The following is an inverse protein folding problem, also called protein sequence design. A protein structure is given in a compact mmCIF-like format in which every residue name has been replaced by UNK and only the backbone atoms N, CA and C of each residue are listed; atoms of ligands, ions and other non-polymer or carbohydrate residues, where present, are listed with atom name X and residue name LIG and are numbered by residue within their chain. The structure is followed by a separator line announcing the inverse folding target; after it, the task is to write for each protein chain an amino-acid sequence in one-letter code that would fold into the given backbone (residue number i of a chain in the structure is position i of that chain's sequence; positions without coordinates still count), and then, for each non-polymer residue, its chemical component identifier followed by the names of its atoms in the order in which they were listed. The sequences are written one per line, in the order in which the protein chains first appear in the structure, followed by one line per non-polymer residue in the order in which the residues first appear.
data_IF_544997866317
#
_entry.id   IF_544997866317
#
_cell.length_a   1.000
_cell.length_b   1.000
_cell.length_c   1.000
_cell.angle_alpha   90.00
_cell.angle_beta   90.00
_cell.angle_gamma   90.00
#
_symmetry.space_group_name_H-M   'P 1'
#
loop_
_entity.id
_entity.type
_entity.pdbx_description
1 polymer ?
#
# COMPACT_ATOMS: atom_id res chain seq x y z
N UNK A 1 18.88 44.97 -21.53
CA UNK A 1 18.37 44.90 -19.96
C UNK A 1 17.64 43.94 -20.21
N UNK A 2 17.33 42.20 -19.40
CA UNK A 2 16.33 41.95 -19.45
C UNK A 2 15.35 42.66 -18.12
N UNK A 3 14.22 42.39 -18.38
CA UNK A 3 13.19 43.15 -17.57
C UNK A 3 13.52 41.34 -16.62
N UNK A 4 13.38 41.62 -14.97
CA UNK A 4 13.02 40.65 -14.50
C UNK A 4 12.27 39.75 -14.04
N UNK A 5 11.13 40.05 -14.79
CA UNK A 5 10.17 39.96 -14.71
C UNK A 5 10.03 38.52 -16.14
N UNK A 6 10.94 38.87 -17.25
CA UNK A 6 11.40 38.03 -18.42
C UNK A 6 12.08 36.32 -18.27
N UNK A 7 12.69 36.60 -16.72
CA UNK A 7 13.78 35.75 -15.95
C UNK A 7 12.83 34.10 -15.70
N UNK A 8 13.76 33.29 -16.55
CA UNK A 8 12.93 31.61 -16.60
C UNK A 8 13.89 30.97 -15.23
N UNK A 9 12.74 30.12 -14.67
CA UNK A 9 13.04 29.80 -13.19
C UNK A 9 13.67 28.25 -13.54
N UNK A 10 14.75 27.71 -13.06
CA UNK A 10 15.34 26.43 -13.45
C UNK A 10 14.90 25.99 -12.47
N UNK A 11 14.46 24.21 -12.69
CA UNK A 11 14.30 23.01 -12.23
C UNK A 11 14.51 21.88 -12.69
N UNK A 12 15.75 20.94 -11.83
CA UNK A 12 15.98 19.82 -12.30
C UNK A 12 16.39 20.24 -14.02
N UNK A 13 17.62 20.95 -14.06
CA UNK A 13 18.67 21.46 -15.05
C UNK A 13 17.59 21.94 -16.24
N UNK A 14 16.02 22.07 -16.37
CA UNK A 14 15.34 22.50 -17.12
C UNK A 14 14.98 24.31 -16.43
N UNK A 15 14.96 25.11 -18.26
CA UNK A 15 14.59 26.44 -17.78
C UNK A 15 12.83 26.12 -18.55
N UNK A 16 11.86 27.22 -17.22
CA UNK A 16 10.25 27.18 -17.20
C UNK A 16 10.14 28.54 -17.09
N UNK A 17 9.13 29.21 -18.57
CA UNK A 17 9.11 30.67 -18.56
C UNK A 17 8.26 31.08 -17.40
N UNK A 18 8.68 32.44 -17.22
CA UNK A 18 7.85 33.10 -16.21
C UNK A 18 6.17 32.71 -16.16
N UNK A 19 5.73 32.73 -15.41
CA UNK A 19 3.90 32.37 -15.43
C UNK A 19 3.83 30.27 -15.36
N UNK A 20 4.78 29.96 -15.38
CA UNK A 20 4.94 28.43 -15.51
C UNK A 20 4.40 28.25 -14.33
N UNK A 21 3.01 27.39 -14.09
CA UNK A 21 2.66 26.63 -12.64
C UNK A 21 2.99 25.07 -12.83
N UNK A 22 3.72 24.99 -11.66
CA UNK A 22 4.16 23.41 -10.84
C UNK A 22 2.78 22.85 -10.16
N UNK A 23 1.95 21.67 -9.95
CA UNK A 23 1.36 21.59 -9.12
C UNK A 23 1.30 20.27 -9.00
N UNK A 24 1.42 19.89 -7.40
CA UNK A 24 1.81 18.60 -6.92
C UNK A 24 0.15 18.24 -6.27
N UNK A 25 0.06 16.90 -5.83
CA UNK A 25 -0.96 16.62 -4.92
C UNK A 25 -1.43 17.72 -3.57
N UNK A 26 -0.30 18.62 -3.42
CA UNK A 26 -0.55 18.62 -1.94
C UNK A 26 0.61 20.23 -1.75
N UNK A 27 1.13 20.66 -3.15
CA UNK A 27 1.99 22.42 -3.24
C UNK A 27 1.81 22.84 -4.70
N UNK A 28 1.47 24.02 -4.80
CA UNK A 28 1.49 24.19 -6.09
C UNK A 28 2.87 25.54 -5.76
N UNK A 29 3.40 25.55 -7.10
CA UNK A 29 5.00 26.42 -7.11
C UNK A 29 4.22 27.45 -8.16
N UNK A 30 4.67 28.65 -8.33
CA UNK A 30 4.37 29.65 -9.40
C UNK A 30 6.02 29.98 -10.05
N UNK A 31 6.95 29.93 -11.39
CA UNK A 31 7.87 30.40 -11.62
C UNK A 31 7.20 32.34 -11.32
N UNK A 32 8.01 33.04 -11.00
CA UNK A 32 8.08 34.36 -11.09
C UNK A 32 9.27 35.13 -10.55
N UNK A 33 9.30 36.19 -11.77
CA UNK A 33 10.72 36.52 -11.44
C UNK A 33 12.30 36.12 -10.91
N UNK A 34 12.16 34.92 -11.76
CA UNK A 34 13.71 33.82 -11.92
C UNK A 34 13.54 33.08 -10.89
N UNK A 35 12.59 32.89 -9.86
CA UNK A 35 12.38 32.02 -8.90
C UNK A 35 10.94 31.41 -8.86
N UNK A 36 11.22 29.99 -7.67
CA UNK A 36 9.64 29.69 -7.88
C UNK A 36 9.35 29.85 -5.99
N UNK A 37 7.74 30.12 -6.22
CA UNK A 37 7.43 30.98 -5.27
C UNK A 37 6.28 29.67 -5.31
N UNK A 38 6.50 29.25 -3.93
CA UNK A 38 5.31 28.02 -3.72
C UNK A 38 4.71 28.16 -2.69
N UNK A 39 3.41 27.48 -2.36
CA UNK A 39 2.33 27.32 -1.43
C UNK A 39 3.10 26.68 -0.08
N UNK A 40 2.33 26.94 0.97
CA UNK A 40 2.43 25.45 1.79
C UNK A 40 2.45 24.06 1.58
N UNK A 41 3.40 23.66 2.09
CA UNK A 41 3.63 22.01 1.87
C UNK A 41 2.28 21.30 2.65
N UNK A 42 1.60 20.80 2.04
CA UNK A 42 0.43 20.12 2.97
C UNK A 42 0.90 18.91 2.56
N UNK A 43 1.78 18.27 2.01
CA UNK A 43 1.87 16.41 1.70
C UNK A 43 2.09 16.10 3.15
N UNK A 44 1.67 14.99 2.80
CA UNK A 44 1.76 14.00 4.42
C UNK A 44 2.94 13.53 4.70
N UNK A 45 3.67 13.61 5.38
CA UNK A 45 5.13 12.87 5.34
C UNK A 45 5.38 11.45 5.13
N UNK A 46 6.49 11.06 4.23
CA UNK A 46 6.25 9.75 4.11
C UNK A 46 7.89 9.23 3.95
N UNK A 47 7.84 7.81 4.69
CA UNK A 47 9.43 7.12 4.64
C UNK A 47 8.94 6.04 3.37
N UNK A 48 9.94 5.83 2.92
CA UNK A 48 10.14 4.57 2.10
C UNK A 48 11.54 3.79 1.74
N UNK A 49 11.19 2.39 1.84
CA UNK A 49 12.29 1.61 2.01
C UNK A 49 12.08 0.33 0.76
N UNK A 50 12.68 0.95 -0.20
CA UNK A 50 13.17 -0.26 -1.56
C UNK A 50 15.00 -0.44 -1.55
N UNK A 51 14.21 -1.91 -1.10
CA UNK A 51 15.63 -2.59 -1.26
C UNK A 51 16.52 -2.18 -0.28
N UNK A 52 17.74 -1.61 -0.73
CA UNK A 52 18.56 -1.17 0.21
C UNK A 52 18.33 0.67 0.06
N UNK A 53 17.62 1.29 -0.23
CA UNK A 53 17.57 2.88 -0.41
C UNK A 53 16.60 3.51 0.78
N UNK A 54 16.84 3.95 1.62
CA UNK A 54 15.56 4.72 2.81
C UNK A 54 15.66 6.19 2.54
N UNK A 55 14.20 6.51 2.38
CA UNK A 55 14.11 8.36 2.58
C UNK A 55 13.24 8.17 3.94
N UNK A 56 13.79 9.05 4.59
CA UNK A 56 12.95 9.58 5.81
C UNK A 56 11.72 10.06 6.21
N UNK A 57 10.59 10.61 6.79
CA UNK A 57 9.80 11.44 6.34
C UNK A 57 10.16 12.89 6.56
N UNK A 58 11.42 13.47 6.49
CA UNK A 58 11.68 14.40 6.50
C UNK A 58 12.44 14.51 4.70
N UNK A 59 12.28 13.62 4.19
CA UNK A 59 13.03 13.50 2.53
C UNK A 59 14.32 13.16 2.60
N UNK A 60 15.26 12.93 3.83
CA UNK A 60 16.47 12.61 3.67
C UNK A 60 16.56 11.04 3.25
N UNK A 61 17.98 10.94 2.04
CA UNK A 61 17.87 9.68 1.43
C UNK A 61 19.15 9.03 1.73
N UNK A 62 19.03 7.74 1.86
CA UNK A 62 20.60 7.04 2.59
C UNK A 62 20.27 5.60 1.69
N UNK A 63 21.62 5.19 1.59
CA UNK A 63 21.38 3.65 1.75
C UNK A 63 22.03 2.54 3.23
N UNK A 64 21.24 1.07 3.14
CA UNK A 64 21.25 0.42 4.32
C UNK A 64 22.75 0.06 4.23
N UNK A 65 23.81 -0.30 5.23
CA UNK A 65 24.69 -0.72 5.04
C UNK A 65 25.11 -2.28 5.06
N UNK A 66 24.16 -3.03 5.60
CA UNK A 66 23.95 -4.72 5.48
C UNK A 66 22.77 -4.97 5.13
N UNK A 67 23.00 -6.22 4.92
CA UNK A 67 21.40 -7.52 4.50
C UNK A 67 20.96 -7.83 5.56
N UNK A 68 20.41 -7.30 6.75
CA UNK A 68 19.84 -7.21 8.30
C UNK A 68 18.32 -7.48 8.23
N UNK A 69 18.27 -7.88 9.39
CA UNK A 69 16.87 -7.13 10.05
C UNK A 69 16.99 -5.67 10.52
N UNK A 70 15.86 -4.78 10.46
CA UNK A 70 16.01 -2.95 10.85
C UNK A 70 14.77 -3.11 11.55
N UNK A 71 14.70 -2.28 12.53
CA UNK A 71 13.49 -1.06 13.38
C UNK A 71 13.44 -0.38 11.60
N UNK A 72 12.07 -0.53 10.93
CA UNK A 72 12.33 0.91 10.35
C UNK A 72 11.64 2.01 10.78
N UNK A 73 10.54 1.73 11.79
CA UNK A 73 9.66 2.71 12.25
C UNK A 73 8.96 2.46 14.13
N UNK A 74 9.31 3.03 14.49
CA UNK A 74 8.93 3.08 15.99
C UNK A 74 8.29 4.32 16.93
N UNK A 75 7.13 4.22 17.06
CA UNK A 75 6.33 4.68 18.15
C UNK A 75 5.68 4.46 19.47
N UNK A 76 4.94 5.20 19.77
CA UNK A 76 4.65 4.85 21.24
C UNK A 76 3.72 3.06 21.31
N UNK A 77 2.69 2.83 20.09
CA UNK A 77 2.40 1.92 20.03
C UNK A 77 2.04 0.68 18.71
N UNK A 78 3.86 1.01 18.05
CA UNK A 78 3.84 0.27 17.18
C UNK A 78 5.33 0.35 16.88
N UNK A 79 5.66 -1.22 16.25
CA UNK A 79 7.01 -1.07 15.66
C UNK A 79 7.04 -1.75 14.06
N UNK A 80 7.76 -0.94 13.33
CA UNK A 80 7.41 -1.64 12.15
C UNK A 80 8.98 -2.76 11.73
N UNK A 81 9.08 -4.07 11.31
CA UNK A 81 10.49 -4.30 10.65
C UNK A 81 10.77 -4.79 9.42
N UNK A 82 11.64 -4.70 8.66
CA UNK A 82 12.09 -5.42 7.67
C UNK A 82 13.21 -5.96 7.42
N UNK A 83 13.37 -7.33 7.36
CA UNK A 83 14.53 -8.11 7.21
C UNK A 83 14.73 -8.39 5.56
N UNK A 84 15.73 -8.33 5.39
CA UNK A 84 16.59 -8.57 4.25
C UNK A 84 16.77 -9.81 3.94
N UNK A 85 16.89 -10.77 2.99
CA UNK A 85 17.31 -12.23 2.26
C UNK A 85 18.56 -11.89 2.73
N UNK A 86 18.80 -13.66 3.35
CA UNK A 86 20.31 -13.42 3.51
C UNK A 86 21.50 -13.55 1.83
N UNK A 87 21.17 -14.08 0.94
CA UNK A 87 21.77 -13.95 -0.20
C UNK A 87 22.00 -12.80 -1.02
N UNK A 88 20.36 -12.22 -1.06
CA UNK A 88 20.52 -11.09 -2.11
C UNK A 88 20.21 -9.59 -1.09
N UNK A 89 19.78 -8.57 -1.94
CA UNK A 89 19.64 -6.78 -1.60
C UNK A 89 18.33 -6.86 -2.08
N UNK A 90 17.90 -7.84 -1.28
CA UNK A 90 16.12 -7.34 -1.33
C UNK A 90 15.75 -7.64 0.23
N UNK A 91 14.31 -7.15 0.03
CA UNK A 91 13.45 -7.73 1.52
C UNK A 91 12.73 -9.00 0.99
N UNK A 92 12.88 -9.34 1.97
CA UNK A 92 11.84 -11.43 2.46
C UNK A 92 10.82 -10.76 3.39
N UNK A 93 10.89 -9.62 4.31
CA UNK A 93 9.84 -10.10 5.30
C UNK A 93 9.84 -8.31 5.85
N UNK A 94 8.57 -7.83 5.99
CA UNK A 94 8.01 -7.22 6.95
C UNK A 94 6.83 -7.64 8.24
N UNK A 95 7.48 -6.91 8.90
CA UNK A 95 6.49 -7.42 10.47
C UNK A 95 6.15 -6.22 11.24
N UNK A 96 5.15 -5.78 10.89
CA UNK A 96 4.08 -4.62 12.06
C UNK A 96 3.97 -4.85 13.15
N UNK A 97 4.17 -4.48 14.23
CA UNK A 97 3.65 -4.92 15.48
C UNK A 97 2.85 -3.62 16.12
N UNK A 98 1.63 -3.68 16.16
CA UNK A 98 0.65 -2.65 16.39
C UNK A 98 -0.10 -2.91 17.63
N UNK A 99 0.12 -2.32 18.67
CA UNK A 99 -0.64 -2.82 19.93
C UNK A 99 -0.32 -3.90 20.51
N UNK A 100 -1.30 -5.08 20.38
CA UNK A 100 -1.14 -6.46 20.77
C UNK A 100 -1.02 -7.38 19.71
N UNK A 101 -1.61 -6.73 18.39
CA UNK A 101 -1.39 -7.20 17.20
C UNK A 101 -0.07 -7.27 16.39
N UNK A 102 -0.25 -8.29 15.52
CA UNK A 102 1.27 -8.69 14.75
C UNK A 102 0.34 -9.48 13.38
N UNK A 103 1.26 -8.60 12.12
CA UNK A 103 1.47 -8.43 10.78
C UNK A 103 2.27 -9.07 10.06
N UNK A 104 2.74 -10.31 9.51
CA UNK A 104 3.28 -10.57 8.77
C UNK A 104 3.22 -10.66 7.45
N UNK A 105 4.34 -10.15 6.68
CA UNK A 105 4.46 -10.07 5.25
C UNK A 105 5.29 -10.91 4.80
N UNK A 106 5.35 -11.92 4.01
CA UNK A 106 6.52 -13.10 3.64
C UNK A 106 5.45 -13.95 2.67
N UNK A 107 6.04 -14.05 1.69
CA UNK A 107 6.47 -14.82 0.36
C UNK A 107 4.90 -14.54 0.06
N UNK A 108 4.62 -13.46 -0.18
CA UNK A 108 2.94 -12.99 -1.17
C UNK A 108 2.05 -13.58 0.07
N UNK A 109 1.93 -13.76 1.27
CA UNK A 109 0.97 -13.67 2.15
C UNK A 109 1.58 -12.81 3.44
N UNK A 110 -0.05 -12.69 3.87
CA UNK A 110 -0.01 -11.91 4.41
C UNK A 110 -0.43 -12.57 6.28
N UNK A 111 0.02 -12.79 7.24
CA UNK A 111 -0.60 -13.52 8.45
C UNK A 111 -0.42 -12.74 9.62
N UNK A 112 -1.65 -12.84 10.44
CA UNK A 112 -1.85 -12.60 12.04
C UNK A 112 -0.80 -13.33 12.98
N UNK A 113 -0.78 -13.00 13.84
CA UNK A 113 0.53 -13.58 15.01
C UNK A 113 -0.29 -15.01 15.46
N UNK A 114 -1.23 -15.29 14.94
CA UNK A 114 -2.02 -16.66 15.14
C UNK A 114 -2.06 -17.71 14.27
N UNK A 115 -1.06 -17.49 13.06
CA UNK A 115 -0.85 -18.41 11.84
C UNK A 115 -2.04 -18.14 10.97
N UNK A 116 -3.61 -17.21 11.30
CA UNK A 116 -4.23 -17.18 10.33
C UNK A 116 -3.92 -16.02 9.05
N UNK A 117 -3.78 -16.61 7.73
CA UNK A 117 -3.63 -15.82 6.31
C UNK A 117 -4.83 -14.36 6.01
N UNK A 118 -4.54 -13.52 6.31
CA UNK A 118 -5.38 -12.81 5.23
C UNK A 118 -5.74 -12.27 3.90
N UNK A 119 -6.61 -13.54 3.51
CA UNK A 119 -6.72 -13.22 1.98
C UNK A 119 -7.24 -12.43 1.20
N UNK A 120 -8.34 -11.40 2.13
CA UNK A 120 -8.64 -10.35 1.43
C UNK A 120 -8.88 -9.24 2.11
N UNK A 121 -9.55 -8.96 3.52
CA UNK A 121 -9.59 -8.19 4.76
C UNK A 121 -9.69 -8.63 5.63
N UNK A 122 -8.89 -7.71 6.55
CA UNK A 122 -8.99 -8.16 8.40
C UNK A 122 -9.31 -6.86 8.66
N UNK A 123 -10.38 -6.75 9.82
CA UNK A 123 -10.23 -5.62 11.00
C UNK A 123 -10.43 -5.43 12.16
N UNK A 124 -10.04 -4.91 12.89
CA UNK A 124 -9.56 -4.78 14.11
C UNK A 124 -10.00 -3.38 14.70
N UNK A 125 -9.57 -3.18 16.26
CA UNK A 125 -10.15 -1.74 17.04
C UNK A 125 -9.07 -0.72 16.50
N UNK A 126 -7.97 -1.26 15.85
CA UNK A 126 -6.51 -0.97 15.86
C UNK A 126 -6.35 -0.45 14.27
N UNK A 127 -6.95 -1.75 13.19
CA UNK A 127 -6.12 -1.13 12.12
C UNK A 127 -7.45 -2.36 10.98
N UNK A 128 -7.38 -1.47 9.54
CA UNK A 128 -7.85 -2.12 9.02
C UNK A 128 -6.98 -2.53 7.33
N UNK A 129 -6.92 -3.29 7.46
CA UNK A 129 -5.39 -4.28 6.38
C UNK A 129 -6.22 -5.54 5.45
N UNK A 130 -5.82 -5.06 4.44
CA UNK A 130 -6.29 -5.65 2.98
C UNK A 130 -5.46 -5.82 1.69
N UNK A 131 -5.75 -6.85 1.11
CA UNK A 131 -4.85 -6.47 -0.44
C UNK A 131 -5.67 -5.17 -1.41
N UNK A 132 -4.83 -4.22 -1.55
CA UNK A 132 -5.37 -2.83 -2.77
C UNK A 132 -5.66 -3.71 -3.91
N UNK A 133 -4.66 -4.56 -4.57
CA UNK A 133 -4.36 -5.16 -5.83
C UNK A 133 -3.20 -6.06 -5.37
N UNK A 134 -3.50 -7.07 -6.92
CA UNK A 134 -2.59 -8.59 -6.56
C UNK A 134 -1.15 -7.95 -6.23
N UNK A 135 -0.58 -6.86 -5.73
CA UNK A 135 0.80 -6.60 -5.42
C UNK A 135 0.74 -5.54 -4.47
N UNK A 136 -0.07 -5.14 -3.76
CA UNK A 136 -0.04 -3.90 -2.71
C UNK A 136 -1.29 -5.05 -1.68
N UNK A 137 -0.28 -4.36 -0.33
CA UNK A 137 -1.16 -4.15 1.07
C UNK A 137 -1.17 -3.00 1.35
N UNK A 138 -2.19 -2.85 2.17
CA UNK A 138 -2.53 -1.38 3.09
C UNK A 138 -2.68 -2.11 4.17
N UNK A 139 -1.96 -1.85 5.66
CA UNK A 139 -2.39 -1.46 6.83
C UNK A 139 -2.96 0.23 6.85
N UNK A 140 -4.05 0.59 7.16
CA UNK A 140 -4.63 1.56 7.81
C UNK A 140 -4.84 1.83 8.92
N UNK A 141 -4.65 2.45 10.10
CA UNK A 141 -4.67 2.41 11.43
C UNK A 141 -5.73 3.16 11.86
N UNK A 142 -6.28 3.07 13.22
CA UNK A 142 -7.08 3.91 13.75
C UNK A 142 -6.84 5.64 14.02
N UNK A 143 -5.42 5.33 13.41
CA UNK A 143 -5.47 6.78 13.56
C UNK A 143 -4.53 7.67 12.42
N UNK A 144 -5.18 7.00 11.40
CA UNK A 144 -4.88 7.19 9.88
C UNK A 144 -3.25 7.57 9.45
N UNK A 145 -2.71 6.65 10.16
CA UNK A 145 -1.39 5.86 9.42
C UNK A 145 -1.84 5.04 8.60
N UNK A 146 -0.75 5.06 7.44
CA UNK A 146 -1.36 4.38 5.99
C UNK A 146 0.41 3.83 6.23
N UNK A 147 0.15 2.43 6.02
CA UNK A 147 1.59 1.28 5.67
C UNK A 147 1.11 0.38 4.37
N UNK A 148 1.76 0.89 2.92
CA UNK A 148 1.21 0.36 2.30
C UNK A 148 2.96 -0.97 2.20
N UNK A 149 2.64 -2.25 1.94
CA UNK A 149 3.76 -2.89 1.69
C UNK A 149 3.38 -3.56 0.34
N UNK A 150 4.55 -3.45 -1.02
CA UNK A 150 4.37 -3.86 -1.76
C UNK A 150 4.86 -5.27 -1.75
N UNK A 151 4.36 -6.68 -2.35
CA UNK A 151 4.42 -7.90 -1.95
C UNK A 151 4.98 -8.25 -3.40
N UNK A 152 4.96 -7.59 -4.58
CA UNK A 152 4.99 -8.39 -5.76
C UNK A 152 5.92 -7.06 -6.80
N UNK A 153 6.98 -7.31 -7.60
CA UNK A 153 8.09 -8.86 -7.48
C UNK A 153 8.29 -8.95 -6.67
N UNK A 154 9.20 -7.62 -5.89
CA UNK A 154 9.74 -7.95 -4.58
C UNK A 154 9.14 -6.83 -3.47
N UNK A 155 9.57 -7.11 -2.07
CA UNK A 155 9.17 -6.83 -1.44
C UNK A 155 9.39 -5.09 -1.01
N UNK A 156 8.98 -4.02 -1.29
CA UNK A 156 8.97 -2.49 -0.43
C UNK A 156 7.87 -1.92 0.63
N UNK A 157 8.70 -0.99 1.61
CA UNK A 157 7.89 -0.76 2.21
C UNK A 157 7.44 0.94 1.98
N UNK A 158 6.55 1.42 2.28
CA UNK A 158 5.78 3.05 2.20
C UNK A 158 5.38 3.08 3.48
N UNK A 159 5.69 4.30 4.14
CA UNK A 159 4.84 4.28 5.69
C UNK A 159 4.67 6.52 5.21
N UNK A 160 3.15 5.81 5.40
CA UNK A 160 3.07 7.80 5.34
C UNK A 160 2.22 7.65 7.06
N UNK A 161 2.18 8.72 7.02
CA UNK A 161 2.01 9.31 8.71
C UNK A 161 0.86 10.83 8.34
N UNK A 162 -0.07 10.38 9.13
CA UNK A 162 -1.23 11.57 8.97
C UNK A 162 -0.17 12.89 9.15
N UNK A 163 -0.95 13.76 8.81
CA UNK A 163 -0.13 15.31 8.46
C UNK A 163 0.10 15.84 10.02
N UNK A 164 -0.99 15.89 11.03
CA UNK A 164 -0.67 15.90 12.20
C UNK A 164 -0.79 14.87 13.08
N UNK A 165 0.17 14.36 13.72
CA UNK A 165 0.79 13.49 14.65
C UNK A 165 1.35 14.50 16.06
N UNK A 166 1.48 13.75 16.87
CA UNK A 166 2.05 14.25 18.38
C UNK A 166 2.75 13.13 19.03
N UNK A 167 3.20 11.52 17.90
CA UNK A 167 3.95 10.85 18.28
C UNK A 167 5.29 10.98 18.20
N UNK A 168 6.48 10.66 19.13
CA UNK A 168 7.54 10.58 19.17
C UNK A 168 7.96 9.62 17.85
N UNK A 169 8.59 9.56 17.51
CA UNK A 169 8.68 8.76 16.13
C UNK A 169 10.60 8.15 16.30
N UNK A 170 11.06 7.52 15.87
CA UNK A 170 12.24 7.13 15.77
C UNK A 170 12.27 5.95 14.56
N UNK A 171 13.73 5.28 14.39
CA UNK A 171 13.75 4.01 13.50
C UNK A 171 14.65 4.89 12.27
N UNK A 172 14.51 4.01 10.94
CA UNK A 172 15.44 3.96 10.66
C UNK A 172 14.63 5.66 9.12
N UNK A 173 13.17 5.21 9.44
CA UNK A 173 12.64 6.58 8.62
C UNK A 173 12.54 8.08 9.51
N UNK A 174 13.76 8.26 10.70
CA UNK A 174 13.66 9.29 11.02
C UNK A 174 13.14 9.69 12.32
N UNK A 175 13.05 11.26 12.89
CA UNK A 175 11.74 11.60 13.47
C UNK A 175 10.76 12.39 13.20
N UNK A 176 10.32 12.88 11.86
CA UNK A 176 9.35 13.28 10.90
C UNK A 176 8.67 14.61 11.76
N UNK A 177 10.19 15.67 12.25
CA UNK A 177 10.04 17.16 12.45
C UNK A 177 10.46 18.07 11.58
N UNK A 178 10.09 18.07 10.50
CA UNK A 178 10.91 18.39 9.04
C UNK A 178 11.97 18.90 9.28
N UNK A 179 12.91 18.48 9.86
CA UNK A 179 14.57 18.95 10.05
C UNK A 179 15.30 17.71 9.93
N UNK A 180 15.73 17.53 8.34
CA UNK A 180 16.78 16.33 7.64
C UNK A 180 17.96 16.06 8.56
N UNK A 181 18.68 17.08 9.40
CA UNK A 181 20.02 17.18 10.01
C UNK A 181 19.94 16.62 11.26
N UNK A 182 18.88 16.07 11.98
CA UNK A 182 18.83 15.52 12.52
C UNK A 182 18.47 13.65 12.39
N UNK A 183 17.45 13.32 11.36
CA UNK A 183 17.44 12.34 11.32
C UNK A 183 18.20 10.90 11.20
N UNK A 184 19.60 11.40 11.21
CA UNK A 184 20.16 10.40 11.82
C UNK A 184 20.69 9.71 13.19
N UNK A 185 19.43 10.00 14.02
CA UNK A 185 19.74 10.37 15.18
C UNK A 185 19.43 8.16 15.71
N UNK A 186 20.56 7.44 16.06
CA UNK A 186 20.85 6.24 16.39
C UNK A 186 19.91 5.38 17.55
N UNK A 187 19.69 4.49 17.98
CA UNK A 187 18.86 4.01 18.73
C UNK A 187 19.18 3.86 20.38
N UNK A 188 20.54 4.70 20.84
CA UNK A 188 20.86 5.00 22.09
C UNK A 188 20.45 6.90 21.97
N UNK A 189 19.46 7.02 21.10
CA UNK A 189 19.61 8.66 20.71
C UNK A 189 20.49 10.16 20.94
N UNK A 190 22.10 9.25 20.30
CA UNK A 190 23.16 9.75 19.51
C UNK A 190 23.11 10.23 18.10
N UNK A 191 23.45 11.43 17.72
CA UNK A 191 23.41 11.71 16.43
C UNK A 191 24.59 11.35 15.61
N UNK A 192 24.35 10.78 14.32
CA UNK A 192 25.67 10.21 13.65
C UNK A 192 25.70 10.94 12.81
N UNK A 193 26.91 11.03 12.35
CA UNK A 193 27.28 11.88 11.45
C UNK A 193 27.44 11.33 9.79
N UNK A 194 27.07 10.22 9.88
CA UNK A 194 26.61 9.35 8.29
C UNK A 194 25.61 8.23 8.91
N UNK A 195 25.19 7.62 7.48
CA UNK A 195 24.18 6.27 7.38
C UNK A 195 24.65 5.34 7.68
N UNK A 196 26.12 4.88 8.00
CA UNK A 196 26.39 3.62 8.43
C UNK A 196 26.30 3.14 10.14
N UNK A 197 26.94 3.92 10.81
CA UNK A 197 27.07 3.96 12.24
C UNK A 197 25.08 4.25 12.36
N UNK A 198 24.17 5.13 12.18
CA UNK A 198 23.13 5.13 12.39
C UNK A 198 22.20 3.98 11.60
N UNK A 199 22.58 3.49 10.68
CA UNK A 199 21.59 2.73 10.41
C UNK A 199 21.81 1.20 11.12
N UNK A 200 23.17 0.92 11.46
CA UNK A 200 23.69 -0.33 12.56
C UNK A 200 23.19 -0.67 13.70
N UNK A 201 22.91 1.06 14.06
CA UNK A 201 22.22 1.23 15.57
C UNK A 201 20.76 0.11 15.50
N UNK A 202 20.17 0.13 14.26
CA UNK A 202 18.96 0.26 14.32
C UNK A 202 18.65 -1.01 13.66
N UNK A 203 19.61 -2.16 13.67
CA UNK A 203 20.05 -2.97 12.79
C UNK A 203 20.43 -4.85 14.11
N UNK A 204 19.45 -5.29 13.74
CA UNK A 204 19.89 -6.88 14.01
C UNK A 204 20.00 -8.26 13.13
N UNK A 205 20.80 -8.90 13.74
CA UNK A 205 20.96 -10.20 12.76
C UNK A 205 19.41 -10.73 12.74
N UNK A 206 19.45 -11.60 11.28
CA UNK A 206 18.48 -12.48 11.14
C UNK A 206 17.92 -13.25 12.21
N UNK A 207 19.05 -13.85 12.80
CA UNK A 207 18.74 -14.93 13.81
C UNK A 207 17.82 -14.38 15.08
N UNK A 208 17.84 -12.54 15.27
CA UNK A 208 17.74 -12.20 16.90
C UNK A 208 18.89 -11.66 16.80
N UNK A 209 20.10 -12.10 17.25
CA UNK A 209 21.03 -11.43 18.01
C UNK A 209 20.85 -10.01 17.71
N UNK A 210 22.09 -8.95 18.24
CA UNK A 210 21.85 -7.55 19.08
C UNK A 210 22.58 -6.76 17.85
N UNK A 211 23.27 -7.24 17.43
CA UNK A 211 24.09 -6.65 16.38
C UNK A 211 24.32 -7.52 14.87
N UNK A 212 24.58 -6.50 14.05
CA UNK A 212 24.24 -7.37 12.40
C UNK A 212 25.90 -7.97 12.03
N UNK A 213 25.93 -8.83 12.37
CA UNK A 213 27.54 -9.54 11.86
C UNK A 213 27.52 -9.63 10.57
N UNK A 214 26.92 -9.80 9.51
CA UNK A 214 26.52 -9.56 8.24
C UNK A 214 27.80 -8.50 7.09
N UNK A 215 28.16 -9.47 6.63
CA UNK A 215 29.18 -8.65 5.51
C UNK A 215 28.17 -7.37 5.11
N UNK A 216 29.18 -6.11 4.56
CA UNK A 216 28.83 -5.02 3.94
C UNK A 216 28.35 -5.12 2.66
N UNK A 217 26.75 -5.07 2.37
CA UNK A 217 26.39 -4.26 0.64
C UNK A 217 27.80 -3.84 -0.26
N UNK A 218 28.02 -4.19 -1.04
CA UNK A 218 29.16 -3.97 -1.91
C UNK A 218 28.00 -2.44 -3.03
N UNK A 219 28.87 -1.34 -2.63
CA UNK A 219 29.14 -0.24 -3.06
C UNK A 219 29.59 -0.07 -4.07
N UNK A 220 29.97 -0.75 -5.25
CA UNK A 220 29.94 -1.24 -6.33
C UNK A 220 29.68 -2.73 -6.99
N UNK A 221 28.99 -3.05 -8.36
CA UNK A 221 28.56 -4.23 -8.72
C UNK A 221 29.41 -5.01 -8.95
N UNK A 222 29.09 -6.30 -8.70
CA UNK A 222 30.56 -7.51 -7.70
C UNK A 222 29.94 -8.21 -9.69
N UNK A 223 29.22 -8.42 -10.30
CA UNK A 223 28.79 -8.78 -11.38
C UNK A 223 28.87 -8.29 -13.21
N UNK A 224 29.99 -8.49 -13.43
CA UNK A 224 29.80 -7.82 -14.67
C UNK A 224 29.12 -7.85 -15.68
N UNK A 225 27.99 -9.00 -15.75
CA UNK A 225 27.59 -9.70 -16.65
C UNK A 225 25.81 -8.60 -16.48
N UNK A 226 25.62 -8.61 -15.14
CA UNK A 226 24.59 -8.20 -14.71
C UNK A 226 24.81 -6.64 -14.48
N UNK A 227 26.29 -6.00 -14.37
CA UNK A 227 26.22 -4.53 -14.60
C UNK A 227 26.03 -3.93 -16.01
N UNK A 228 26.44 -4.72 -17.28
CA UNK A 228 26.04 -4.06 -18.59
C UNK A 228 24.91 -4.33 -19.03
N UNK A 229 23.89 -5.24 -18.51
CA UNK A 229 22.37 -5.64 -18.68
C UNK A 229 22.01 -4.57 -17.49
N UNK A 230 22.56 -3.77 -16.44
CA UNK A 230 21.92 -2.79 -16.12
C UNK A 230 21.99 -1.43 -16.44
N UNK A 231 23.39 -0.84 -16.97
CA UNK A 231 23.99 0.18 -17.64
C UNK A 231 22.66 0.30 -19.22
N UNK A 232 22.53 -1.04 -19.67
CA UNK A 232 22.03 -0.84 -20.72
C UNK A 232 20.41 -0.66 -20.75
N UNK A 233 19.40 -0.97 -19.54
CA UNK A 233 18.18 -1.11 -19.12
C UNK A 233 17.70 0.20 -18.57
N UNK A 234 18.24 0.47 -17.32
CA UNK A 234 18.41 1.11 -16.25
C UNK A 234 17.91 2.41 -17.36
N UNK A 235 18.73 3.11 -18.78
CA UNK A 235 18.56 4.71 -19.02
C UNK A 235 17.25 4.56 -19.58
N UNK A 236 16.67 3.31 -19.93
CA UNK A 236 14.72 3.25 -19.86
C UNK A 236 13.59 4.56 -19.11
N UNK A 237 14.43 5.02 -17.55
CA UNK A 237 13.71 6.10 -17.22
C UNK A 237 14.22 7.45 -18.11
N UNK A 238 14.71 7.26 -19.23
CA UNK A 238 14.51 8.57 -20.19
C UNK A 238 13.86 8.42 -21.24
N UNK A 239 13.10 7.51 -21.56
CA UNK A 239 12.12 7.03 -22.30
C UNK A 239 10.95 8.13 -22.37
N UNK A 240 10.14 8.22 -23.10
CA UNK A 240 8.85 9.13 -23.35
C UNK A 240 7.95 9.11 -22.22
N UNK A 241 7.85 7.88 -22.06
CA UNK A 241 6.62 7.37 -20.99
C UNK A 241 6.87 8.11 -19.64
N UNK A 242 8.03 8.11 -19.67
CA UNK A 242 8.29 9.00 -18.23
C UNK A 242 8.52 11.04 -18.31
N UNK A 243 8.29 11.33 -19.75
CA UNK A 243 9.16 12.59 -19.81
C UNK A 243 8.14 13.59 -18.88
N UNK A 244 6.95 13.23 -18.93
CA UNK A 244 5.87 14.25 -17.78
C UNK A 244 6.55 14.45 -16.50
N UNK A 245 7.22 13.44 -16.05
CA UNK A 245 7.78 13.15 -14.24
C UNK A 245 9.23 13.69 -14.05
N UNK A 246 10.20 14.03 -15.54
CA UNK A 246 10.89 14.76 -15.36
C UNK A 246 11.30 16.52 -14.83
N UNK A 247 9.89 16.78 -14.90
CA UNK A 247 9.81 17.89 -14.45
C UNK A 247 9.74 18.06 -12.77
N UNK A 248 9.67 17.05 -12.37
CA UNK A 248 8.98 16.57 -11.12
C UNK A 248 9.92 16.18 -10.25
N UNK A 249 10.84 15.16 -10.76
CA UNK A 249 11.85 14.45 -10.47
C UNK A 249 13.00 13.87 -11.21
N UNK A 250 14.02 14.47 -10.96
CA UNK A 250 15.31 14.46 -11.81
C UNK A 250 15.53 12.48 -11.65
N UNK A 251 15.25 11.56 -13.01
CA UNK A 251 15.88 10.51 -12.87
C UNK A 251 17.13 9.95 -12.38
N UNK A 252 18.13 10.78 -12.34
CA UNK A 252 19.68 10.68 -12.39
C UNK A 252 19.75 9.79 -11.14
N UNK A 253 19.40 9.78 -9.84
CA UNK A 253 19.28 9.45 -8.59
C UNK A 253 18.44 7.57 -8.90
N UNK A 254 17.58 7.57 -9.68
CA UNK A 254 16.76 7.07 -9.62
C UNK A 254 17.74 5.53 -11.06
N UNK A 255 18.15 6.33 -12.01
CA UNK A 255 18.78 5.96 -12.59
C UNK A 255 20.34 4.77 -11.90
N UNK A 256 21.24 5.39 -10.94
CA UNK A 256 21.74 5.01 -10.19
C UNK A 256 21.78 3.99 -9.52
N UNK A 257 20.83 4.43 -8.56
CA UNK A 257 19.47 3.22 -7.94
C UNK A 257 19.67 1.93 -8.46
N UNK A 258 18.90 2.10 -9.74
CA UNK A 258 18.85 0.62 -10.77
C UNK A 258 19.68 0.08 -10.84
N UNK A 259 20.79 1.33 -11.20
CA UNK A 259 21.96 0.13 -12.09
C UNK A 259 22.97 -0.99 -10.86
N UNK A 260 22.29 -0.37 -9.98
CA UNK A 260 23.10 -0.67 -8.36
C UNK A 260 22.30 -1.61 -7.95
N UNK A 261 20.63 -1.93 -8.02
CA UNK A 261 19.94 -3.18 -7.44
C UNK A 261 19.99 -3.88 -8.70
N UNK A 262 20.01 -3.37 -10.18
CA UNK A 262 20.02 -4.95 -10.42
C UNK A 262 20.94 -5.66 -11.34
N UNK A 263 22.54 -4.83 -10.59
CA UNK A 263 23.57 -5.34 -10.75
C UNK A 263 23.96 -6.41 -9.41
N UNK A 264 23.48 -6.18 -8.30
CA UNK A 264 23.44 -6.84 -7.01
C UNK A 264 22.16 -7.60 -6.92
N UNK A 265 21.74 -7.96 -7.99
CA UNK A 265 20.32 -8.45 -8.23
C UNK A 265 21.09 -10.36 -8.35
N UNK A 266 20.79 -10.93 -7.60
CA UNK A 266 20.36 -12.14 -8.02
C UNK A 266 20.17 -13.10 -9.04
N UNK A 267 19.36 -14.52 -9.24
CA UNK A 267 19.15 -15.13 -10.27
C UNK A 267 18.02 -14.40 -11.40
N UNK A 268 17.36 -13.57 -10.40
CA UNK A 268 16.07 -12.72 -11.30
C UNK A 268 15.99 -11.33 -11.49
N UNK A 269 17.25 -10.91 -12.24
CA UNK A 269 17.72 -9.47 -12.63
C UNK A 269 16.28 -8.66 -13.25
N UNK A 270 15.32 -9.64 -14.14
CA UNK A 270 14.34 -8.73 -14.48
C UNK A 270 13.16 -8.23 -13.76
N UNK A 271 13.41 -9.19 -12.58
CA UNK A 271 12.67 -8.54 -11.39
C UNK A 271 13.20 -6.83 -10.97
N UNK A 272 14.32 -7.46 -10.37
CA UNK A 272 14.85 -6.28 -10.06
C UNK A 272 15.05 -4.81 -10.40
N UNK A 273 15.15 -5.05 -12.01
CA UNK A 273 15.08 -3.91 -13.34
C UNK A 273 13.97 -3.47 -12.86
N UNK A 274 12.99 -4.39 -13.31
CA UNK A 274 11.30 -3.76 -13.18
C UNK A 274 11.08 -2.87 -11.85
N UNK A 275 11.30 -3.70 -10.85
CA UNK A 275 11.32 -3.26 -9.73
C UNK A 275 11.89 -1.51 -9.35
N UNK A 276 13.24 -0.91 -9.74
CA UNK A 276 13.73 -0.25 -9.49
C UNK A 276 13.51 1.14 -10.63
N UNK A 277 12.88 0.60 -11.71
CA UNK A 277 12.18 1.37 -13.04
C UNK A 277 10.80 1.77 -11.81
N UNK A 278 10.13 0.57 -11.21
CA UNK A 278 8.88 0.92 -11.23
C UNK A 278 8.58 1.81 -9.57
N UNK A 279 10.03 1.99 -8.98
CA UNK A 279 9.94 3.03 -7.96
C UNK A 279 9.86 4.34 -8.13
N UNK A 280 10.54 4.71 -9.52
CA UNK A 280 10.35 6.04 -10.56
C UNK A 280 9.00 6.20 -10.32
N UNK A 281 8.26 5.07 -11.39
CA UNK A 281 7.04 5.54 -11.72
C UNK A 281 5.85 5.71 -10.44
N UNK A 282 6.42 4.82 -9.46
CA UNK A 282 5.30 5.34 -8.19
C UNK A 282 5.97 6.42 -7.36
N UNK A 283 7.24 6.90 -7.60
CA UNK A 283 7.63 8.05 -6.66
C UNK A 283 6.93 9.43 -7.85
N UNK A 284 7.03 9.29 -9.37
CA UNK A 284 5.62 10.08 -10.03
C UNK A 284 4.59 10.34 -9.49
N UNK A 285 4.07 8.70 -9.79
CA UNK A 285 2.37 9.07 -9.58
C UNK A 285 1.56 9.09 -8.45
N UNK A 286 2.85 8.96 -7.42
CA UNK A 286 2.41 9.50 -5.55
C UNK A 286 2.41 11.18 -5.63
N UNK A 287 2.91 12.22 -6.59
CA UNK A 287 2.64 13.78 -6.87
C UNK A 287 1.66 13.99 -7.78
N UNK A 288 0.69 12.71 -8.51
CA UNK A 288 -0.33 12.92 -9.01
C UNK A 288 0.03 13.29 -10.72
N UNK A 289 1.24 13.01 -11.02
CA UNK A 289 2.01 13.03 -12.40
C UNK A 289 1.80 11.53 -13.49
N UNK A 290 0.35 11.83 -14.37
CA UNK A 290 0.28 10.70 -15.37
C UNK A 290 1.20 9.99 -16.14
N UNK A 291 1.64 9.02 -15.93
CA UNK A 291 2.51 8.09 -16.75
C UNK A 291 1.72 7.52 -17.93
N UNK A 292 2.33 7.01 -19.11
CA UNK A 292 2.11 6.14 -20.33
C UNK A 292 2.20 4.68 -18.94
N UNK A 293 1.96 3.72 -20.21
CA UNK A 293 2.08 1.84 -20.14
C UNK A 293 3.99 1.76 -19.95
N UNK A 294 4.24 2.61 -19.12
CA UNK A 294 5.97 2.17 -18.96
C UNK A 294 6.33 0.53 -18.58
N UNK A 295 5.75 -0.11 -18.40
CA UNK A 295 5.57 -1.78 -18.05
C UNK A 295 5.66 -2.29 -19.55
N UNK A 296 5.04 -2.33 -20.26
CA UNK A 296 5.14 -2.53 -21.82
C UNK A 296 6.13 -1.85 -22.49
N UNK A 297 6.27 -0.88 -22.65
CA UNK A 297 7.47 0.25 -23.28
C UNK A 297 8.73 -0.37 -22.91
N UNK A 298 8.82 -0.84 -21.52
CA UNK A 298 10.20 -0.92 -21.15
C UNK A 298 10.50 -2.49 -20.22
N UNK A 299 9.77 -3.87 -21.59
CA UNK A 299 9.29 -4.96 -21.09
C UNK A 299 9.73 -5.21 -19.58
N UNK A 300 8.83 -4.91 -18.77
CA UNK A 300 8.41 -5.02 -17.65
C UNK A 300 6.68 -5.47 -17.23
N UNK A 301 6.09 -6.33 -17.82
CA UNK A 301 4.71 -6.36 -18.39
C UNK A 301 4.57 -8.03 -16.90
N UNK A 302 3.33 -7.70 -16.50
CA UNK A 302 2.91 -8.53 -15.07
C UNK A 302 1.85 -9.29 -16.33
N UNK A 303 2.40 -10.50 -16.04
CA UNK A 303 1.26 -12.03 -15.98
C UNK A 303 0.22 -11.52 -14.84
N UNK A 304 -0.66 -11.51 -15.27
CA UNK A 304 -2.30 -12.15 -14.35
C UNK A 304 -2.65 -13.37 -14.55
N UNK A 305 -3.24 -13.84 -13.44
CA UNK A 305 -3.57 -14.79 -13.15
C UNK A 305 -5.19 -15.07 -13.73
N UNK A 306 -5.65 -16.16 -13.85
CA UNK A 306 -6.93 -16.83 -14.48
C UNK A 306 -7.54 -15.82 -15.65
N UNK A 307 -8.64 -15.03 -15.33
CA UNK A 307 -9.29 -13.83 -16.25
C UNK A 307 -8.58 -12.58 -15.96
N UNK A 308 -8.23 -12.08 -15.04
CA UNK A 308 -7.86 -11.17 -14.36
C UNK A 308 -7.38 -10.56 -15.39
N UNK A 309 -6.77 -8.52 -15.01
CA UNK A 309 -6.19 -7.93 -16.33
C UNK A 309 -4.99 -6.93 -15.36
N UNK A 310 -4.29 -7.02 -15.95
CA UNK A 310 -3.20 -5.91 -15.15
C UNK A 310 -4.09 -4.34 -15.18
N UNK A 311 -3.73 -3.67 -13.91
CA UNK A 311 -4.34 -2.23 -14.24
C UNK A 311 -3.03 -1.06 -13.44
N UNK A 312 -2.95 0.06 -13.89
CA UNK A 312 -2.41 1.26 -12.90
C UNK A 312 -3.65 1.68 -11.80
N UNK A 313 -4.83 1.17 -11.89
CA UNK A 313 -5.50 2.44 -11.17
C UNK A 313 -6.47 1.09 -10.43
N UNK A 314 -6.36 0.02 -10.24
CA UNK A 314 -6.62 -0.62 -9.13
C UNK A 314 -7.42 0.40 -7.75
N UNK A 315 -8.60 -0.32 -7.69
CA UNK A 315 -9.72 0.61 -6.87
C UNK A 315 -10.37 -0.80 -6.16
N UNK A 316 -10.12 -0.78 -4.84
CA UNK A 316 -10.36 -2.59 -3.91
C UNK A 316 -11.62 -2.05 -3.97
N UNK A 317 -12.50 -0.80 -3.35
CA UNK A 317 -13.86 -0.68 -3.40
C UNK A 317 -14.83 -1.42 -3.94
N UNK A 318 -15.70 -2.02 -3.80
CA UNK A 318 -16.42 -2.97 -4.83
C UNK A 318 -16.14 -3.66 -5.72
N UNK A 319 -14.74 -3.99 -5.51
CA UNK A 319 -13.86 -4.98 -6.43
C UNK A 319 -14.43 -6.85 -6.16
N UNK A 320 -14.80 -7.03 -5.09
CA UNK A 320 -14.67 -8.32 -4.83
C UNK A 320 -16.50 -8.88 -4.38
N UNK A 321 -16.60 -10.19 -4.73
CA UNK A 321 -18.18 -10.44 -4.77
C UNK A 321 -18.39 -9.98 -3.24
N UNK A 322 -17.61 -10.35 -1.98
CA UNK A 322 -17.84 -10.29 -0.44
C UNK A 322 -17.92 -8.76 -0.63
N UNK A 323 -16.90 -7.47 -1.46
CA UNK A 323 -17.31 -6.37 -0.99
C UNK A 323 -18.79 -6.00 -1.28
N UNK A 324 -19.37 -6.81 -2.00
CA UNK A 324 -21.11 -6.45 -2.23
C UNK A 324 -21.96 -6.56 -1.70
N UNK A 325 -21.73 -7.55 -0.73
CA UNK A 325 -22.52 -7.95 0.52
C UNK A 325 -22.37 -6.97 1.31
N UNK A 326 -22.86 -5.78 1.41
CA UNK A 326 -23.55 -4.91 2.44
C UNK A 326 -22.30 -3.72 1.99
N UNK A 327 -21.96 -3.28 3.68
CA UNK A 327 -20.66 -2.21 3.46
C UNK A 327 -19.37 -2.12 3.71
N UNK A 328 -18.77 -2.16 2.77
CA UNK A 328 -17.63 -2.45 2.49
C UNK A 328 -16.49 -1.09 3.21
N UNK A 329 -15.69 -1.46 4.38
CA UNK A 329 -15.17 0.06 5.25
C UNK A 329 -14.17 0.10 4.08
N UNK A 330 -13.19 -0.52 3.32
CA UNK A 330 -12.84 -0.19 2.26
C UNK A 330 -12.90 1.26 1.46
N UNK A 331 -14.27 1.13 1.47
CA UNK A 331 -14.99 2.24 0.22
C UNK A 331 -15.07 3.66 0.92
N UNK A 332 -14.80 4.04 2.33
CA UNK A 332 -14.54 4.61 3.37
C UNK A 332 -13.27 5.31 2.96
N UNK A 333 -11.87 4.69 2.56
CA UNK A 333 -10.78 4.79 2.68
C UNK A 333 -10.49 5.67 1.26
N UNK A 334 -10.56 6.93 1.05
CA UNK A 334 -9.70 7.32 -0.42
C UNK A 334 -8.50 7.26 0.10
N UNK A 335 -8.04 6.27 -0.81
CA UNK A 335 -7.07 5.44 -1.26
C UNK A 335 -6.18 5.60 -2.59
N UNK A 336 -5.36 6.40 -2.41
CA UNK A 336 -4.19 6.00 -4.21
C UNK A 336 -4.91 5.06 -4.69
N UNK A 337 -5.29 4.96 -6.19
CA UNK A 337 -5.10 3.73 -6.72
C UNK A 337 -3.73 3.26 -6.63
N UNK A 338 -3.58 1.68 -6.75
CA UNK A 338 -2.30 0.78 -7.03
C UNK A 338 -2.42 0.05 -8.31
N UNK A 339 -1.40 -0.29 -8.76
CA UNK A 339 -1.12 -1.28 -9.79
C UNK A 339 -1.25 -2.58 -9.40
N UNK A 340 -1.47 -3.56 -10.17
CA UNK A 340 -1.60 -5.07 -10.14
C UNK A 340 -2.75 -5.78 -10.49
N UNK A 341 -2.82 -6.87 -10.41
CA UNK A 341 -3.72 -7.95 -11.24
C UNK A 341 -5.26 -7.10 -10.32
N UNK A 342 -6.58 -7.27 -11.25
CA UNK A 342 -7.39 -7.25 -10.99
C UNK A 342 -8.57 -7.62 -11.63
N UNK A 343 -10.04 -7.06 -11.59
CA UNK A 343 -11.01 -7.77 -12.44
C UNK A 343 -11.17 -7.00 -13.53
N UNK A 344 -11.89 -6.82 -14.71
CA UNK A 344 -12.17 -6.33 -15.84
C UNK A 344 -13.09 -5.46 -15.12
N UNK A 345 -13.40 -4.04 -15.48
CA UNK A 345 -14.86 -3.34 -15.07
C UNK A 345 -16.19 -4.28 -15.67
N UNK A 346 -17.35 -4.34 -14.54
CA UNK A 346 -18.46 -5.07 -14.88
C UNK A 346 -17.94 -6.54 -14.51
N UNK A 347 -17.05 -7.14 -13.92
CA UNK A 347 -17.09 -7.85 -13.02
C UNK A 347 -16.26 -7.89 -11.68
N UNK A 348 -16.24 -9.00 -11.03
CA UNK A 348 -15.92 -8.84 -9.35
C UNK A 348 -14.97 -10.22 -9.31
N UNK A 349 -13.95 -10.14 -7.98
CA UNK A 349 -12.97 -11.32 -7.91
C UNK A 349 -13.94 -12.63 -6.82
N UNK A 350 -13.95 -13.44 -7.54
CA UNK A 350 -15.14 -14.29 -6.17
C UNK A 350 -14.09 -15.62 -5.86
N UNK A 351 -14.58 -16.56 -5.05
CA UNK A 351 -13.52 -17.09 -4.18
C UNK A 351 -12.65 -18.22 -4.61
N UNK A 352 -12.64 -18.12 -5.76
CA UNK A 352 -11.55 -18.91 -6.85
C UNK A 352 -10.45 -18.46 -7.64
N UNK A 353 -10.36 -17.17 -7.09
CA UNK A 353 -9.86 -15.44 -7.69
C UNK A 353 -10.05 -15.30 -9.27
N UNK A 354 -11.31 -16.15 -9.81
CA UNK A 354 -11.54 -15.74 -10.92
C UNK A 354 -12.75 -14.53 -11.08
N UNK A 355 -12.32 -14.03 -11.94
CA UNK A 355 -13.62 -12.42 -12.23
C UNK A 355 -14.91 -12.80 -12.85
N UNK A 356 -15.94 -13.13 -12.08
CA UNK A 356 -17.83 -13.22 -12.49
C UNK A 356 -18.23 -11.76 -12.45
N UNK A 357 -19.22 -12.09 -13.24
CA UNK A 357 -20.18 -10.91 -13.44
C UNK A 357 -20.89 -10.98 -12.20
N UNK A 358 -21.45 -9.59 -11.60
CA UNK A 358 -22.08 -8.76 -10.76
C UNK A 358 -23.41 -9.97 -10.21
N UNK A 359 -23.94 -10.05 -11.26
CA UNK A 359 -25.36 -10.93 -10.95
C UNK A 359 -25.03 -12.09 -11.01
N UNK A 360 -23.56 -13.15 -11.04
CA UNK A 360 -23.38 -14.13 -10.60
C UNK A 360 -22.33 -13.76 -9.19
N UNK A 361 -22.10 -13.17 -8.32
CA UNK A 361 -21.40 -13.00 -7.23
C UNK A 361 -22.40 -13.83 -5.93
N UNK A 362 -21.97 -14.81 -5.31
CA UNK A 362 -22.27 -15.19 -4.24
C UNK A 362 -22.41 -13.69 -3.06
N UNK A 363 -24.02 -13.85 -2.17
CA UNK A 363 -23.58 -13.23 -1.10
C UNK A 363 -23.26 -13.41 0.00
N UNK A 364 -22.75 -12.72 0.70
CA UNK A 364 -22.01 -12.98 1.67
C UNK A 364 -23.05 -12.04 3.35
N UNK A 365 -23.01 -13.12 4.40
CA UNK A 365 -23.79 -12.93 5.27
C UNK A 365 -23.38 -13.79 7.01
N UNK A 366 -23.67 -13.08 8.10
CA UNK A 366 -23.06 -13.50 9.02
C UNK A 366 -23.18 -14.60 9.20
N UNK A 367 -24.11 -15.73 8.83
CA UNK A 367 -23.81 -17.02 8.79
C UNK A 367 -23.16 -18.12 7.36
N UNK A 368 -22.61 -17.32 6.41
CA UNK A 368 -21.76 -17.79 5.61
C UNK A 368 -22.18 -17.12 4.33
N UNK A 369 -22.19 -17.97 2.83
CA UNK A 369 -22.48 -17.45 1.81
C UNK A 369 -23.41 -18.18 1.01
N UNK A 370 -24.60 -17.68 0.39
CA UNK A 370 -25.80 -17.96 -0.62
C UNK A 370 -25.25 -17.75 -1.49
N UNK A 371 -25.80 -18.85 -3.13
CA UNK A 371 -25.74 -18.20 -4.15
C UNK A 371 -26.80 -17.42 -4.55
N UNK A 372 -26.48 -16.93 -5.64
CA UNK A 372 -27.46 -16.08 -6.41
C UNK A 372 -29.02 -16.55 -6.44
N UNK A 373 -30.05 -15.38 -6.18
CA UNK A 373 -31.39 -16.37 -6.77
C UNK A 373 -32.44 -16.38 -4.93
N UNK A 374 -33.21 -16.41 -4.55
CA UNK A 374 -34.48 -16.72 -3.44
C UNK A 374 -33.95 -17.96 -2.42
N UNK A 375 -33.67 -17.72 -1.65
CA UNK A 375 -33.19 -18.68 0.00
C UNK A 375 -33.85 -18.71 1.08
N UNK A 376 -33.89 -19.44 1.83
CA UNK A 376 -34.58 -18.85 3.51
C UNK A 376 -32.73 -19.16 4.31
N UNK A 377 -32.70 -17.67 4.59
CA UNK A 377 -32.12 -17.82 6.05
C UNK A 377 -32.30 -16.88 6.99
N UNK A 378 -32.34 -17.59 8.23
CA UNK A 378 -32.69 -17.62 9.89
C UNK A 378 -34.07 -16.99 9.45
N UNK A 379 -35.05 -17.80 8.65
CA UNK A 379 -36.13 -17.65 8.52
C UNK A 379 -36.89 -16.49 8.04
N UNK A 380 -35.98 -15.62 7.41
CA UNK A 380 -36.23 -15.12 6.35
C UNK A 380 -36.27 -15.41 4.74
N UNK A 381 -37.07 -14.96 3.94
CA UNK A 381 -36.81 -14.89 2.40
C UNK A 381 -35.84 -13.94 2.34
N UNK A 382 -34.95 -14.79 1.41
CA UNK A 382 -33.92 -13.27 1.48
C UNK A 382 -33.62 -13.78 -0.38
N UNK A 383 -33.60 -12.41 -1.57
CA UNK A 383 -32.61 -13.00 -2.40
C UNK A 383 -31.58 -12.19 -2.30
N UNK A 384 -30.42 -12.94 -3.10
CA UNK A 384 -29.27 -12.85 -3.32
C UNK A 384 -29.10 -11.80 -4.93
N UNK A 385 -29.11 -11.21 -5.28
CA UNK A 385 -29.21 -10.47 -6.51
C UNK A 385 -27.94 -9.42 -6.65
N UNK A 386 -27.19 -9.54 -7.21
CA UNK A 386 -25.70 -8.73 -7.86
C UNK A 386 -25.32 -8.92 -6.96
N UNK A 387 -24.50 -9.68 -6.11
CA UNK A 387 -24.15 -10.00 -4.81
C UNK A 387 -24.55 -9.04 -3.79
N UNK A 388 -25.52 -8.66 -3.57
CA UNK A 388 -26.20 -7.85 -2.85
C UNK A 388 -27.29 -8.88 -2.13
N UNK A 389 -27.49 -9.07 -0.86
CA UNK A 389 -28.44 -10.02 0.05
C UNK A 389 -29.81 -9.00 0.81
N UNK A 390 -30.76 -9.43 0.04
CA UNK A 390 -31.86 -8.39 0.51
C UNK A 390 -32.78 -9.58 1.14
N UNK A 391 -33.09 -9.67 2.32
CA UNK A 391 -34.28 -10.13 3.08
C UNK A 391 -35.39 -9.36 3.37
N UNK A 392 -36.81 -9.95 3.13
CA UNK A 392 -37.39 -9.79 3.11
C UNK A 392 -37.76 -9.48 5.12
N UNK A 393 -38.38 -8.41 5.84
CA UNK A 393 -38.54 -8.36 6.70
C UNK A 393 -39.95 -8.89 7.49
N UNK A 394 -40.70 -9.10 6.39
CA UNK A 394 -41.72 -10.22 6.66
C UNK A 394 -41.73 -11.58 6.28
N UNK A 395 -41.69 -12.17 7.50
CA UNK A 395 -40.93 -13.79 7.26
C UNK A 395 -42.18 -14.59 6.73
N UNK A 396 -42.71 -14.32 5.69
CA UNK A 396 -43.43 -15.12 4.72
C UNK A 396 -45.40 -15.64 5.87
N UNK A 397 -45.25 -14.72 6.43
CA UNK A 397 -46.75 -15.17 7.69
C UNK A 397 -47.78 -15.50 7.32
N UNK A 398 -48.40 -15.91 6.74
CA UNK A 398 -49.55 -16.27 6.56
C UNK A 398 -50.78 -16.85 7.48
N UNK A 399 -51.92 -15.76 7.46
CA UNK A 399 -52.88 -16.08 8.04
C UNK A 399 -52.77 -16.19 10.15
N UNK A 400 -52.48 -14.80 10.37
CA UNK A 400 -52.54 -14.76 11.84
C UNK A 400 -51.24 -14.79 12.95
N UNK A 401 -50.23 -14.94 12.13
CA UNK A 401 -49.19 -15.40 13.22
C UNK A 401 -48.19 -13.66 12.29
N UNK A 402 -47.58 -13.48 13.55
CA UNK A 402 -46.62 -12.12 14.03
C UNK A 402 -45.30 -12.87 13.41
N UNK A 403 -44.48 -12.18 12.68
CA UNK A 403 -42.92 -12.28 12.17
C UNK A 403 -42.45 -11.38 13.68
N UNK A 404 -41.69 -12.11 14.75
CA UNK A 404 -41.07 -11.15 15.90
C UNK A 404 -39.33 -11.61 15.80
N UNK A 405 -38.13 -10.97 15.58
CA UNK A 405 -37.19 -10.94 15.86
C UNK A 405 -36.53 -11.22 17.09
N UNK A 406 -35.79 -11.96 17.50
CA UNK A 406 -34.96 -11.91 19.02
C UNK A 406 -34.19 -11.39 19.49
N UNK A 407 -33.46 -10.38 18.32
CA UNK A 407 -32.50 -9.27 18.87
C UNK A 407 -33.27 -8.12 19.25
N UNK A 408 -34.82 -8.03 18.96
CA UNK A 408 -35.52 -7.03 19.40
C UNK A 408 -36.09 -7.13 21.35
N UNK A 409 -35.55 -8.47 21.75
CA UNK A 409 -35.61 -8.28 23.22
C UNK A 409 -36.91 -10.36 23.29
N UNK A 410 -37.24 -10.52 24.70
CA UNK A 410 -38.38 -11.30 24.65
C UNK A 410 -39.85 -10.91 24.59
N UNK A 411 -40.38 -12.07 23.33
CA UNK A 411 -41.66 -11.63 23.21
C UNK A 411 -42.56 -12.51 24.14
N UNK A 412 -44.14 -12.05 25.25
CA UNK A 412 -44.49 -12.74 26.11
C UNK A 412 -45.47 -13.40 24.88
N UNK A 413 -44.82 -14.91 24.33
CA UNK A 413 -45.85 -15.36 23.67
C UNK A 413 -47.03 -15.71 24.18
N UNK A 414 -48.15 -14.50 24.97
CA UNK A 414 -49.39 -15.34 25.57
C UNK A 414 -50.13 -14.38 25.14
N UNK A 415 -50.00 -13.69 23.76
CA UNK A 415 -51.06 -13.28 23.21
C UNK A 415 -52.29 -14.09 22.91
N UNK A 416 -53.17 -14.06 23.63
CA UNK A 416 -54.78 -14.76 23.34
C UNK A 416 -55.33 -14.22 22.16
N UNK A 417 -55.49 -14.80 21.28
CA UNK A 417 -56.06 -14.49 19.94
C UNK A 417 -57.95 -14.53 20.21
N UNK A 418 -58.62 -13.64 19.34
CA UNK A 418 -60.46 -13.46 19.77
C UNK A 418 -60.86 -15.19 19.47
N UNK A 419 -60.26 -15.98 18.56
CA UNK A 419 -60.64 -17.33 18.45
C UNK A 419 -60.96 -18.29 20.10
N UNK A 420 -59.58 -17.69 20.76
CA UNK A 420 -59.71 -18.56 22.36
C UNK A 420 -60.31 -17.98 23.38
N UNK A 421 -60.80 -16.47 22.81
CA UNK A 421 -62.09 -16.40 23.96
C UNK A 421 -63.43 -16.91 23.62
N UNK A 422 -63.85 -17.50 22.50
CA UNK A 422 -65.05 -17.64 21.90
C UNK A 422 -65.54 -19.15 21.89
N UNK A 423 -64.74 -20.29 22.99
CA UNK A 423 -65.22 -21.47 23.36
C UNK A 423 -65.66 -21.47 24.80
N UNK A 424 -67.15 -21.39 24.92
CA UNK A 424 -68.01 -21.77 25.87
C UNK A 424 -68.38 -21.31 27.13
N UNK A 425 -69.77 -20.58 27.18
CA UNK A 425 -71.01 -20.74 27.97
C UNK A 425 -71.24 -22.26 27.99
#
# INVERSE_FOLDING_TARGET
MCDESDCPCMFAGKAFKPGHVRKTGCQTCNCQNGSWECSENTCSPKCTVEGQYVTSFDGKSYTLPKKCRYVVSKGSNWTIKADFSSSEVVLTKVVIELFEETYTFEDNTVKLKNGKDITELHRSDHALVFWQSSMFVLVHTSFDMKIQVQMSPIIQLYITLPRSHTETISGLCGNSNNDTTDDFTSSNNIRESSSKPFALSWGYDLNGNPQCSREDIPALCVNSANEIYAEYRCPGLNNEVFSNCHSYISPDQYQAACIQATCNCGNNKNDCLCTALGNYAKACSSLGVKLGDWRSALNCTITCPTNQAFSYNNVICNSTCSSLSGNDPRCELQGDPVEGCGCPEGTHLGDENVCISKSKCPCHYSGGTTPPGQKVIDGLLCNCENGELQCNKDCGCTKGKVCYHCSQGWMKTAQKTCESRLKKL
#
